data_IF_100024195494
#
_entry.id   IF_100024195494
#
_cell.length_a   1.000
_cell.length_b   1.000
_cell.length_c   1.000
_cell.angle_alpha   90.00
_cell.angle_beta   90.00
_cell.angle_gamma   90.00
#
_symmetry.space_group_name_H-M   'P 1'
#
loop_
_entity.id
_entity.type
_entity.pdbx_description
1 polymer ?
#
# COMPACT_ATOMS: atom_id res chain seq x y z
N UNK A 1 6.08 -10.97 18.11
CA UNK A 1 6.89 -10.15 16.83
C UNK A 1 6.20 -8.91 16.49
N UNK A 2 6.66 -7.79 16.24
CA UNK A 2 6.10 -6.58 15.59
C UNK A 2 5.92 -6.68 13.99
N UNK A 3 4.63 -7.07 13.66
CA UNK A 3 4.19 -6.99 12.42
C UNK A 3 4.51 -5.86 11.73
N UNK A 4 5.76 -5.38 10.38
CA UNK A 4 5.57 -4.85 10.01
C UNK A 4 5.02 -4.46 8.82
N UNK A 5 4.12 -3.08 9.21
CA UNK A 5 2.85 -2.84 7.96
C UNK A 5 3.76 -2.52 6.71
N UNK A 6 5.24 -1.95 6.47
CA UNK A 6 6.03 -2.01 5.50
C UNK A 6 6.01 -3.24 4.42
N UNK A 7 6.43 -4.29 4.80
CA UNK A 7 6.74 -5.65 4.47
C UNK A 7 5.15 -6.25 3.55
N UNK A 8 4.21 -6.15 5.15
CA UNK A 8 2.89 -6.37 4.32
C UNK A 8 2.24 -5.96 3.17
N UNK A 9 2.54 -4.00 3.58
CA UNK A 9 1.98 -3.25 1.75
C UNK A 9 2.65 -4.35 0.74
N UNK A 10 4.35 -3.99 0.92
CA UNK A 10 4.93 -4.70 -0.50
C UNK A 10 4.37 -6.11 -0.56
N UNK A 11 4.41 -7.18 0.42
CA UNK A 11 3.83 -8.44 0.16
C UNK A 11 2.47 -8.28 -0.66
N UNK A 12 1.26 -7.58 -0.39
CA UNK A 12 0.28 -7.49 -0.98
C UNK A 12 0.56 -6.56 -2.79
N UNK A 13 1.13 -6.09 -2.76
CA UNK A 13 1.65 -4.97 -4.08
C UNK A 13 2.62 -6.18 -4.52
N UNK A 14 3.75 -6.81 -4.29
CA UNK A 14 3.64 -7.82 -5.07
C UNK A 14 3.05 -9.12 -5.47
N UNK A 15 1.76 -9.55 -5.25
CA UNK A 15 0.88 -10.68 -5.27
C UNK A 15 0.18 -10.22 -6.27
N UNK A 16 -0.64 -8.41 -6.58
CA UNK A 16 -1.58 -8.06 -6.95
C UNK A 16 -1.44 -7.33 -8.31
N UNK A 17 0.64 -7.34 -8.59
CA UNK A 17 0.78 -6.29 -8.86
C UNK A 17 0.32 -5.04 -8.74
N UNK A 18 -0.66 -4.50 -8.65
CA UNK A 18 -1.11 -2.92 -7.98
C UNK A 18 -1.81 -3.11 -7.08
N UNK A 19 -2.24 -1.86 -6.43
CA UNK A 19 -3.22 -1.87 -5.42
C UNK A 19 -3.69 -0.21 -4.96
N UNK A 20 -4.72 -0.21 -4.38
CA UNK A 20 -4.95 1.39 -3.57
C UNK A 20 -4.72 0.90 -2.65
N UNK A 21 -4.70 2.69 -1.65
CA UNK A 21 -4.40 2.76 -0.71
C UNK A 21 -6.10 2.09 0.21
N UNK A 22 -6.98 2.73 -0.63
CA UNK A 22 -8.74 1.32 0.31
C UNK A 22 -8.24 0.41 0.11
N UNK A 23 -8.18 -0.60 -0.94
CA UNK A 23 -7.96 -2.09 -1.07
C UNK A 23 -7.24 -2.36 -0.22
N UNK A 24 -5.80 -1.68 0.19
CA UNK A 24 -4.31 -1.95 0.93
C UNK A 24 -4.83 -2.21 2.14
N UNK A 25 -5.61 -0.89 2.97
CA UNK A 25 -6.11 -0.62 4.23
C UNK A 25 -6.88 -2.09 4.52
N UNK A 26 -8.15 -1.78 4.28
CA UNK A 26 -9.00 -3.58 3.92
C UNK A 26 -8.46 -4.75 3.99
N UNK A 27 -7.29 -4.97 3.29
CA UNK A 27 -6.22 -6.23 3.09
C UNK A 27 -5.69 -6.34 4.93
N UNK A 28 -5.09 -5.47 4.54
CA UNK A 28 -4.46 -5.18 6.34
C UNK A 28 -5.13 -5.79 7.58
N UNK A 29 -6.59 -4.82 7.36
CA UNK A 29 -7.42 -4.69 8.47
C UNK A 29 -7.88 -6.65 8.52
N UNK A 30 -8.45 -7.18 7.49
CA UNK A 30 -8.51 -8.31 7.07
C UNK A 30 -7.53 -9.25 7.72
N UNK A 31 -6.35 -9.25 8.14
CA UNK A 31 -5.59 -9.99 8.39
C UNK A 31 -4.82 -9.54 9.84
N UNK A 32 -6.36 -8.95 10.56
CA UNK A 32 -5.64 -8.44 11.73
C UNK A 32 -4.75 -7.47 11.95
N UNK A 33 -4.48 -6.61 10.94
CA UNK A 33 -3.46 -5.41 11.31
C UNK A 33 -4.17 -4.49 11.45
N UNK A 34 -4.28 -3.60 12.61
CA UNK A 34 -5.08 -2.64 12.70
C UNK A 34 -4.58 -1.29 12.51
N UNK A 35 -4.64 -1.04 10.79
CA UNK A 35 -4.26 0.37 10.20
C UNK A 35 -5.45 0.84 9.82
N UNK A 36 -5.16 2.20 9.90
CA UNK A 36 -5.98 3.71 9.58
C UNK A 36 -5.15 3.70 7.70
N UNK A 37 -6.21 4.03 7.42
CA UNK A 37 -6.11 4.97 5.95
C UNK A 37 -4.32 5.78 6.08
N UNK A 38 -4.53 6.86 7.00
CA UNK A 38 -3.58 7.69 7.03
C UNK A 38 -1.97 7.00 7.55
N UNK A 39 -1.82 5.71 8.57
CA UNK A 39 -0.87 5.11 8.23
C UNK A 39 -0.51 4.41 7.29
N UNK A 40 -1.57 4.18 6.23
CA UNK A 40 -1.06 3.44 4.92
C UNK A 40 -0.63 4.11 3.99
N UNK A 41 -1.23 5.57 3.90
CA UNK A 41 -0.49 6.80 3.04
C UNK A 41 0.66 7.46 3.63
N UNK A 42 0.97 7.18 4.84
CA UNK A 42 2.41 7.42 5.46
C UNK A 42 3.77 6.41 4.59
N UNK A 43 3.68 5.23 4.66
CA UNK A 43 3.74 3.66 4.45
C UNK A 43 4.14 4.26 3.04
N UNK A 44 3.24 4.29 2.52
CA UNK A 44 3.53 4.52 0.69
C UNK A 44 4.18 5.84 0.08
N UNK A 45 3.94 7.12 0.98
CA UNK A 45 5.10 7.99 0.84
C UNK A 45 6.63 7.65 0.65
N UNK A 46 6.34 6.85 2.24
CA UNK A 46 7.96 6.49 2.39
C UNK A 46 8.68 5.38 1.41
N UNK A 47 7.57 5.04 0.88
CA UNK A 47 8.26 3.81 -0.15
C UNK A 47 8.08 4.47 -1.30
N UNK A 48 7.92 5.43 -1.60
CA UNK A 48 7.92 6.21 -3.24
C UNK A 48 9.35 6.81 -2.69
N UNK A 49 9.77 7.62 -1.51
CA UNK A 49 10.62 8.63 -1.43
C UNK A 49 11.78 7.36 -1.58
N UNK A 50 11.52 6.23 -0.97
CA UNK A 50 12.89 5.44 -1.14
C UNK A 50 12.89 4.65 -2.73
N UNK A 51 12.14 5.11 -3.59
CA UNK A 51 12.36 4.43 -5.12
C UNK A 51 11.98 2.99 -4.76
N UNK A 52 11.20 2.52 -3.76
CA UNK A 52 10.46 1.35 -3.79
C UNK A 52 9.10 0.90 -4.58
N UNK A 53 8.26 1.49 -4.49
CA UNK A 53 6.83 1.46 -5.53
C UNK A 53 6.96 2.76 -6.13
N UNK A 54 5.97 3.08 -7.20
CA UNK A 54 5.66 4.06 -7.83
C UNK A 54 4.14 4.22 -7.70
N UNK A 55 3.53 5.49 -8.50
CA UNK A 55 2.58 5.66 -8.55
C UNK A 55 2.03 5.10 -10.18
N UNK A 56 1.44 3.90 -10.60
CA UNK A 56 1.73 3.09 -11.50
C UNK A 56 0.44 4.16 -12.66
N UNK A 57 -0.59 4.20 -12.21
CA UNK A 57 -1.95 4.91 -12.78
C UNK A 57 -2.59 5.53 -11.80
N UNK A 58 -3.64 7.01 -12.54
CA UNK A 58 -4.28 7.39 -11.44
C UNK A 58 -5.65 7.14 -12.40
N UNK A 59 -6.81 6.33 -11.83
CA UNK A 59 -7.92 6.03 -12.33
C UNK A 59 -9.09 7.05 -12.66
N UNK A 60 -10.18 7.29 -13.35
CA UNK A 60 -11.16 8.73 -13.47
C UNK A 60 -11.76 8.84 -12.00
N UNK A 61 -11.69 8.49 -11.18
CA UNK A 61 -11.71 9.02 -9.62
C UNK A 61 -10.68 9.52 -8.90
N UNK A 62 -9.94 9.77 -9.38
CA UNK A 62 -8.59 10.63 -9.47
C UNK A 62 -8.24 9.34 -7.95
N UNK A 63 -8.24 7.87 -7.89
CA UNK A 63 -7.81 6.85 -7.33
C UNK A 63 -5.86 6.89 -7.62
N UNK A 64 -4.99 6.49 -6.65
CA UNK A 64 -3.80 6.40 -7.65
C UNK A 64 -3.54 4.81 -7.19
N UNK A 65 -3.32 4.00 -7.89
CA UNK A 65 -2.81 2.86 -7.97
C UNK A 65 -1.49 2.45 -7.56
N UNK A 66 -1.08 1.62 -6.61
CA UNK A 66 0.47 1.91 -6.34
C UNK A 66 1.09 0.50 -6.68
N UNK A 67 2.39 0.54 -7.45
CA UNK A 67 2.81 -1.13 -7.34
C UNK A 67 4.23 -1.25 -7.34
N UNK A 68 4.83 -2.17 -7.34
CA UNK A 68 6.42 -1.90 -6.60
C UNK A 68 7.27 -1.90 -8.33
N UNK A 69 8.45 -1.34 -8.11
CA UNK A 69 9.16 -0.55 -9.24
C UNK A 69 9.68 -2.21 -9.60
#
# INVERSE_FOLDING_TARGET
>A
MKQNLREDIIGILRREGYSTVAILTRKLNERGIDCTRQKVERVLRDLIKENVIEVYYINANHRRHYRLR
#
